data_IF_011720118830
#
_entry.id   IF_011720118830
#
_cell.length_a   1.000
_cell.length_b   1.000
_cell.length_c   1.000
_cell.angle_alpha   90.00
_cell.angle_beta   90.00
_cell.angle_gamma   90.00
#
_symmetry.space_group_name_H-M   'P 1'
#
loop_
_entity.id
_entity.type
_entity.pdbx_description
1 polymer ?
#
# COMPACT_ATOMS: atom_id res chain seq x y z
N UNK A 1 21.38 -3.15 -6.28
CA UNK A 1 20.51 -4.31 -5.86
C UNK A 1 19.23 -3.36 -5.30
N UNK A 2 18.15 -3.45 -5.33
CA UNK A 2 16.84 -3.29 -5.11
C UNK A 2 16.15 -3.54 -3.64
N UNK A 3 15.70 -3.13 -2.90
CA UNK A 3 15.15 -3.52 -1.50
C UNK A 3 14.14 -2.62 -1.35
N UNK A 4 13.52 -3.55 -0.59
CA UNK A 4 11.80 -2.95 0.16
C UNK A 4 12.54 -2.97 1.32
N UNK A 5 11.93 -2.17 2.57
CA UNK A 5 12.61 -2.30 4.11
C UNK A 5 10.91 -1.91 4.12
N UNK A 6 10.35 -2.92 5.45
CA UNK A 6 8.93 -2.15 6.17
C UNK A 6 9.72 -1.55 6.80
N UNK A 7 9.44 -0.57 7.19
CA UNK A 7 9.47 0.39 8.27
C UNK A 7 8.37 0.23 9.09
N UNK A 8 6.98 -0.23 9.34
CA UNK A 8 5.67 -0.56 9.83
C UNK A 8 4.56 -0.89 8.59
N UNK A 9 4.09 -1.64 8.82
CA UNK A 9 2.82 -1.45 8.51
C UNK A 9 1.42 -2.47 9.17
N UNK A 10 0.15 -1.73 8.96
CA UNK A 10 -0.99 -2.47 10.01
C UNK A 10 -1.51 -0.84 10.60
N UNK A 11 -2.08 -0.74 11.23
CA UNK A 11 -3.32 0.36 11.74
C UNK A 11 -2.32 1.25 12.86
N UNK A 12 -1.10 0.95 13.10
CA UNK A 12 -0.19 1.79 14.02
C UNK A 12 0.59 2.79 12.95
N UNK A 13 0.71 2.13 11.47
CA UNK A 13 1.21 2.87 10.72
C UNK A 13 1.73 2.70 9.66
N UNK A 14 1.96 2.76 8.62
CA UNK A 14 2.39 2.15 7.45
C UNK A 14 3.44 3.33 6.33
N UNK A 15 4.63 2.39 6.59
CA UNK A 15 5.63 2.80 5.88
C UNK A 15 6.37 1.88 5.40
N UNK A 16 6.73 2.00 4.52
CA UNK A 16 7.50 1.06 3.21
C UNK A 16 8.91 1.71 2.60
N UNK A 17 9.90 1.74 2.15
CA UNK A 17 10.96 2.45 1.86
C UNK A 17 11.63 0.99 0.79
N UNK A 18 11.64 1.52 -0.63
CA UNK A 18 12.11 0.85 -1.68
C UNK A 18 13.17 1.63 -2.08
N UNK A 19 14.34 0.55 -2.29
CA UNK A 19 15.52 1.67 -2.41
C UNK A 19 16.99 0.91 -2.89
N UNK A 20 17.52 1.30 -4.05
CA UNK A 20 18.72 0.72 -4.35
C UNK A 20 20.47 1.90 -3.57
N UNK A 21 21.06 1.42 -4.24
CA UNK A 21 22.52 2.70 -4.07
C UNK A 21 22.44 4.09 -4.02
N UNK A 22 21.83 4.40 -5.31
CA UNK A 22 21.08 5.76 -6.04
C UNK A 22 20.07 6.52 -5.20
N UNK A 23 18.76 5.94 -5.00
CA UNK A 23 18.02 6.29 -4.59
C UNK A 23 16.74 5.50 -4.11
N UNK A 24 16.08 6.22 -3.78
CA UNK A 24 14.59 5.87 -2.82
C UNK A 24 13.28 6.19 -2.88
N UNK A 25 12.12 5.78 -2.62
CA UNK A 25 11.13 5.93 -3.29
C UNK A 25 10.55 5.62 -1.86
N UNK A 26 9.56 6.59 -0.61
CA UNK A 26 8.76 6.62 0.54
C UNK A 26 7.30 6.14 -0.67
N UNK A 27 6.79 4.89 0.21
CA UNK A 27 5.78 4.57 0.14
C UNK A 27 4.56 4.60 1.57
N UNK A 28 3.85 5.59 1.80
CA UNK A 28 3.58 6.03 3.03
C UNK A 28 4.29 6.73 3.88
N UNK A 29 3.61 7.34 4.42
CA UNK A 29 4.24 8.34 5.87
C UNK A 29 2.94 8.29 7.12
N UNK A 30 2.74 7.01 7.41
CA UNK A 30 1.72 6.77 9.03
C UNK A 30 2.56 6.60 10.23
N UNK A 31 4.28 6.73 10.02
CA UNK A 31 5.19 6.84 11.14
C UNK A 31 6.27 8.09 10.69
N UNK A 32 6.74 8.58 11.41
CA UNK A 32 7.42 9.74 12.20
C UNK A 32 8.69 9.76 11.17
N UNK A 33 8.96 10.69 10.15
CA UNK A 33 9.77 10.44 9.19
C UNK A 33 11.39 10.41 10.25
N UNK A 34 11.88 11.25 11.00
CA UNK A 34 12.66 11.48 11.80
C UNK A 34 13.36 10.11 12.17
N UNK A 35 12.53 9.21 13.28
CA UNK A 35 12.91 8.27 14.17
C UNK A 35 12.96 6.50 13.02
N UNK A 36 12.42 6.92 12.25
CA UNK A 36 12.38 5.50 11.13
C UNK A 36 13.04 5.66 10.20
N UNK A 37 12.69 6.53 9.09
CA UNK A 37 12.98 6.16 7.89
C UNK A 37 14.79 6.98 7.64
N UNK A 38 15.03 8.22 8.62
CA UNK A 38 16.62 8.00 8.52
C UNK A 38 17.33 7.23 9.16
N UNK A 39 16.93 5.83 10.10
CA UNK A 39 17.37 5.49 10.54
C UNK A 39 17.46 3.84 9.43
N UNK A 40 16.58 3.75 8.82
CA UNK A 40 16.15 2.76 7.75
C UNK A 40 17.61 3.11 6.40
N UNK A 41 17.46 4.30 6.19
CA UNK A 41 18.32 5.28 4.99
C UNK A 41 19.89 5.22 5.32
N UNK A 42 20.15 4.64 6.79
CA UNK A 42 21.73 4.94 7.52
C UNK A 42 21.95 6.45 7.24
N UNK A 43 20.96 7.58 7.92
CA UNK A 43 20.84 8.88 7.53
C UNK A 43 21.45 9.45 6.07
N UNK A 44 21.58 8.46 5.37
CA UNK A 44 21.59 9.30 3.74
C UNK A 44 20.44 9.53 2.79
N UNK A 45 19.80 10.48 3.48
CA UNK A 45 17.92 11.27 3.14
C UNK A 45 18.39 11.38 1.82
N UNK A 46 19.62 11.90 0.86
CA UNK A 46 19.73 12.63 -0.37
C UNK A 46 19.15 11.79 -1.38
N UNK A 47 18.88 10.54 -1.09
CA UNK A 47 18.70 9.77 -2.10
C UNK A 47 16.92 9.72 -2.39
N UNK A 48 16.45 9.62 -0.99
CA UNK A 48 14.94 10.31 -1.24
C UNK A 48 14.38 11.24 -2.61
N UNK A 49 14.07 10.18 -3.70
CA UNK A 49 13.23 11.48 -4.83
C UNK A 49 12.00 11.10 -4.38
N UNK A 50 10.68 11.04 -3.63
CA UNK A 50 9.92 11.04 -3.32
C UNK A 50 9.46 10.08 -2.31
N UNK A 51 8.19 10.27 -1.75
CA UNK A 51 6.76 10.00 -1.09
C UNK A 51 5.66 10.21 -2.11
N UNK A 52 5.11 8.85 -2.07
CA UNK A 52 3.70 8.76 -2.25
C UNK A 52 2.72 8.21 -1.29
N UNK A 53 1.67 8.72 -1.33
CA UNK A 53 0.63 8.93 0.00
C UNK A 53 -0.70 8.73 -0.66
N UNK A 54 -1.62 7.41 -0.43
CA UNK A 54 -2.37 6.77 -0.85
C UNK A 54 -3.92 7.22 -0.53
N UNK A 55 -3.64 6.95 0.68
CA UNK A 55 -4.96 8.11 1.35
C UNK A 55 -4.49 9.06 2.77
N UNK A 56 -5.71 9.99 3.18
CA UNK A 56 -5.74 10.81 3.62
C UNK A 56 -5.57 10.01 5.54
N UNK A 57 -5.82 8.65 5.62
CA UNK A 57 -6.12 8.44 6.95
C UNK A 57 -4.51 8.63 7.77
N UNK A 58 -4.55 8.68 9.37
CA UNK A 58 -3.51 8.86 10.26
C UNK A 58 -2.48 7.69 9.84
N UNK A 59 -2.57 6.61 9.89
CA UNK A 59 -1.86 5.70 9.70
C UNK A 59 -1.60 5.28 8.08
N UNK A 60 -1.56 6.27 7.49
CA UNK A 60 -0.85 6.13 6.07
C UNK A 60 -0.34 7.84 5.96
N UNK A 61 -1.03 8.75 6.28
CA UNK A 61 -0.74 10.12 6.18
C UNK A 61 -0.11 10.80 6.88
N UNK A 62 -0.24 10.81 8.36
CA UNK A 62 0.04 11.16 9.49
C UNK A 62 1.37 12.07 9.44
N UNK A 63 2.38 12.27 8.69
CA UNK A 63 3.56 12.31 9.05
C UNK A 63 4.08 12.78 7.28
N UNK A 64 3.18 13.03 6.59
CA UNK A 64 3.20 13.25 5.19
C UNK A 64 3.67 14.63 4.96
N UNK A 65 3.45 15.62 6.05
CA UNK A 65 4.01 17.00 5.75
C UNK A 65 5.31 17.14 6.58
N UNK A 66 5.94 15.97 7.40
CA UNK A 66 7.64 16.10 7.62
C UNK A 66 8.17 16.00 6.17
N UNK A 67 7.43 15.28 5.40
CA UNK A 67 8.89 15.15 3.83
C UNK A 67 8.27 16.44 3.26
N UNK A 68 7.33 16.99 3.30
CA UNK A 68 6.82 18.39 2.60
C UNK A 68 7.77 19.33 2.69
N UNK A 69 8.03 19.33 4.50
CA UNK A 69 8.79 20.47 5.14
C UNK A 69 10.19 20.65 4.92
N UNK A 70 10.72 19.34 4.38
CA UNK A 70 11.85 18.69 4.82
C UNK A 70 12.76 19.20 2.92
N UNK A 71 10.98 19.32 2.42
CA UNK A 71 11.80 19.60 1.15
C UNK A 71 10.99 18.62 -0.08
N UNK A 72 11.04 17.32 -0.19
CA UNK A 72 11.23 16.00 -0.18
C UNK A 72 9.81 16.29 -0.90
N UNK A 73 9.78 15.84 -2.66
CA UNK A 73 8.67 15.41 -3.58
C UNK A 73 7.57 14.50 -2.89
N UNK A 74 6.64 15.37 -2.55
CA UNK A 74 5.55 14.38 -2.10
C UNK A 74 4.09 14.65 -2.81
N UNK A 75 3.74 13.13 -3.47
CA UNK A 75 2.68 12.63 -4.13
C UNK A 75 1.82 12.61 -3.41
N UNK A 76 0.22 12.82 -3.23
CA UNK A 76 -0.86 12.74 -2.63
C UNK A 76 -2.10 13.17 -3.69
N UNK A 77 -2.84 12.83 -3.19
CA UNK A 77 -4.45 13.63 -3.77
C UNK A 77 -4.85 14.45 -3.04
N UNK A 78 -5.62 15.14 -3.76
CA UNK A 78 -6.27 16.67 -3.33
C UNK A 78 -6.65 16.23 -2.24
N UNK A 79 -7.42 15.48 -1.73
CA UNK A 79 -8.36 15.20 -0.49
C UNK A 79 -6.96 15.24 0.55
N UNK A 80 -6.11 14.60 0.29
CA UNK A 80 -5.01 13.97 1.17
C UNK A 80 -4.53 15.60 1.72
N UNK A 81 -4.27 16.43 0.81
CA UNK A 81 -3.30 17.35 0.30
C UNK A 81 -4.36 18.42 1.30
N UNK A 82 -5.29 18.65 1.57
CA UNK A 82 -6.65 19.39 1.82
C UNK A 82 -6.20 19.19 3.44
N UNK A 83 -6.17 17.97 4.04
CA UNK A 83 -6.87 17.13 4.97
C UNK A 83 -5.38 17.30 6.05
N UNK A 84 -4.47 17.07 5.16
CA UNK A 84 -3.37 16.57 6.07
C UNK A 84 -2.25 17.30 6.09
N UNK A 85 -2.58 18.73 6.34
CA UNK A 85 -1.46 19.75 6.66
C UNK A 85 -0.37 20.14 5.15
N UNK A 86 -0.36 19.38 3.95
CA UNK A 86 0.04 19.36 2.82
C UNK A 86 -0.28 20.89 1.79
N UNK A 87 -0.70 21.25 2.10
CA UNK A 87 -1.06 22.62 1.22
C UNK A 87 0.08 24.11 1.43
N UNK A 88 0.06 24.02 0.20
CA UNK A 88 0.95 25.64 0.08
C UNK A 88 2.39 24.95 0.04
N UNK A 89 2.83 23.86 0.45
CA UNK A 89 4.02 23.46 0.23
C UNK A 89 5.10 23.24 -1.20
N UNK A 90 5.46 23.65 -1.81
CA UNK A 90 6.02 23.85 -3.27
C UNK A 90 6.07 22.29 -3.20
N UNK A 91 6.81 21.58 -2.90
CA UNK A 91 7.43 19.92 -3.11
C UNK A 91 6.05 19.35 -2.76
N UNK A 92 4.77 19.55 -2.84
CA UNK A 92 3.77 19.02 -2.76
C UNK A 92 3.07 19.22 -4.13
N UNK A 93 2.62 17.78 -4.69
CA UNK A 93 2.06 17.50 -5.70
C UNK A 93 1.28 16.67 -5.55
N UNK A 94 -0.11 17.49 -6.44
CA UNK A 94 -1.44 16.79 -6.52
C UNK A 94 -0.96 15.70 -7.74
N UNK A 95 -1.53 14.34 -7.47
CA UNK A 95 -1.79 13.02 -8.24
C UNK A 95 -3.16 12.65 -8.62
N UNK A 96 -3.66 12.33 -9.95
CA UNK A 96 -4.77 11.71 -10.56
C UNK A 96 -4.55 10.57 -10.79
N UNK A 97 -5.49 9.59 -10.00
CA UNK A 97 -5.54 8.48 -11.00
C UNK A 97 -6.05 8.25 -12.29
N UNK A 98 -5.00 7.58 -12.51
CA UNK A 98 -4.46 7.31 -13.84
C UNK A 98 -4.09 8.11 -15.24
N UNK A 99 -3.03 8.87 -14.43
CA UNK A 99 -2.09 9.47 -14.71
C UNK A 99 -0.57 9.40 -13.83
N UNK A 100 0.11 9.01 -14.95
CA UNK A 100 1.87 8.16 -14.10
C UNK A 100 2.63 9.63 -14.33
N UNK A 101 3.10 9.18 -13.74
CA UNK A 101 4.48 10.05 -13.54
C UNK A 101 5.79 9.59 -12.98
N UNK A 102 6.75 10.09 -13.07
CA UNK A 102 8.36 10.18 -12.93
C UNK A 102 9.22 10.69 -11.98
N UNK A 103 9.78 10.10 -11.56
CA UNK A 103 10.65 10.12 -10.16
C UNK A 103 11.78 10.07 -9.96
N UNK A 104 12.92 10.60 -10.15
CA UNK A 104 14.22 9.60 -10.30
C UNK A 104 13.72 8.54 -11.69
N UNK A 105 14.53 7.39 -11.44
CA UNK A 105 14.21 5.83 -12.04
C UNK A 105 13.03 5.60 -11.89
N UNK A 106 11.90 6.37 -11.05
CA UNK A 106 10.82 5.25 -10.89
C UNK A 106 9.45 5.90 -11.66
N UNK A 107 9.04 5.12 -12.49
CA UNK A 107 7.57 5.41 -12.81
C UNK A 107 6.30 5.20 -12.13
N UNK A 108 5.68 5.94 -11.96
CA UNK A 108 4.31 5.20 -10.51
C UNK A 108 3.13 5.85 -11.81
N UNK A 109 2.33 4.78 -11.49
CA UNK A 109 0.87 4.98 -11.77
C UNK A 109 0.46 4.67 -10.63
N UNK A 110 -0.42 6.29 -10.55
CA UNK A 110 -1.87 6.03 -8.73
C UNK A 110 -2.84 5.40 -10.23
N UNK A 111 -3.93 4.05 -9.14
CA UNK A 111 -5.13 3.85 -10.21
C UNK A 111 -5.97 3.31 -8.58
N UNK A 112 -7.11 3.97 -8.62
CA UNK A 112 -8.47 4.66 -7.60
C UNK A 112 -8.59 2.97 -6.64
N UNK A 113 -8.89 3.04 -6.01
CA UNK A 113 -9.38 2.00 -4.99
C UNK A 113 -10.60 2.26 -4.45
N UNK A 114 -11.75 1.65 -3.87
CA UNK A 114 -12.70 1.86 -3.36
C UNK A 114 -12.51 1.55 -1.83
N UNK A 115 -12.63 2.63 -0.83
CA UNK A 115 -12.37 2.64 0.52
C UNK A 115 -13.25 3.97 1.51
N UNK A 116 -13.50 3.58 2.50
CA UNK A 116 -14.32 4.53 3.18
C UNK A 116 -14.23 4.63 4.49
N UNK A 117 -14.58 5.85 4.81
CA UNK A 117 -14.17 6.81 6.32
C UNK A 117 -15.27 5.87 7.29
N UNK A 118 -15.14 6.36 8.15
CA UNK A 118 -15.55 5.47 9.43
C UNK A 118 -17.05 6.30 9.83
N UNK A 119 -17.55 7.13 9.19
CA UNK A 119 -19.17 7.58 8.99
C UNK A 119 -19.78 6.97 7.76
N UNK A 120 -19.03 6.38 6.73
CA UNK A 120 -19.49 4.89 5.94
C UNK A 120 -19.25 6.19 4.48
N UNK A 121 -18.58 7.36 4.33
CA UNK A 121 -18.20 8.26 3.53
C UNK A 121 -16.85 7.81 3.02
N UNK A 122 -17.31 7.55 1.05
CA UNK A 122 -16.38 7.30 0.22
C UNK A 122 -14.82 7.98 0.44
N UNK A 123 -13.80 7.32 1.18
CA UNK A 123 -12.13 8.08 1.20
C UNK A 123 -11.56 8.12 -0.40
N UNK A 124 -11.58 9.02 -0.42
CA UNK A 124 -10.50 9.17 -2.09
C UNK A 124 -9.13 8.00 -1.86
N UNK A 125 -9.06 7.34 -2.64
CA UNK A 125 -7.87 6.06 -2.09
C UNK A 125 -7.15 5.68 -3.43
N UNK A 126 -6.02 5.33 -3.42
CA UNK A 126 -5.40 4.89 -4.84
C UNK A 126 -4.48 3.87 -4.34
N UNK A 127 -4.15 2.72 -5.27
CA UNK A 127 -3.13 1.80 -5.17
C UNK A 127 -1.69 2.25 -5.95
N UNK A 128 -0.77 1.86 -6.02
CA UNK A 128 0.40 2.23 -6.77
C UNK A 128 0.93 1.15 -7.82
N UNK A 129 1.27 1.38 -9.07
CA UNK A 129 1.84 0.24 -9.97
C UNK A 129 3.11 1.07 -10.10
N UNK A 130 4.05 0.90 -9.18
CA UNK A 130 5.41 1.35 -9.29
C UNK A 130 6.23 0.43 -9.98
N UNK A 131 7.13 1.41 -11.34
CA UNK A 131 8.23 0.62 -12.10
C UNK A 131 9.50 0.75 -11.93
N UNK A 132 10.54 0.30 -12.13
CA UNK A 132 11.64 0.55 -11.55
C UNK A 132 12.91 -0.29 -12.66
N UNK A 133 13.80 -0.17 -13.06
CA UNK A 133 14.84 -1.17 -14.04
C UNK A 133 15.36 -2.29 -13.30
N UNK A 134 15.69 -1.89 -11.89
CA UNK A 134 16.42 -2.70 -11.00
C UNK A 134 15.19 -3.64 -10.31
N UNK A 135 13.87 -3.26 -10.37
CA UNK A 135 12.85 -4.25 -9.68
C UNK A 135 11.72 -4.78 -10.37
N UNK A 136 12.14 -4.26 -11.85
CA UNK A 136 10.86 -4.59 -12.62
C UNK A 136 8.93 -3.94 -12.22
N UNK A 137 8.63 -4.48 -12.06
CA UNK A 137 7.11 -4.07 -12.01
C UNK A 137 6.31 -4.57 -10.22
N UNK A 138 6.44 -3.32 -9.65
CA UNK A 138 5.74 -3.60 -8.17
C UNK A 138 3.93 -3.08 -8.16
N UNK A 139 2.93 -3.69 -7.74
CA UNK A 139 1.54 -3.57 -7.76
C UNK A 139 1.20 -3.62 -6.01
N UNK A 140 1.10 -2.45 -5.96
CA UNK A 140 0.67 -1.87 -4.36
C UNK A 140 -0.44 -1.64 -4.01
N UNK A 141 -1.63 -2.15 -3.19
CA UNK A 141 -2.57 -2.09 -2.86
C UNK A 141 -3.14 -2.10 -1.30
N UNK A 142 -3.32 -0.71 -0.57
CA UNK A 142 -4.02 -1.02 0.59
C UNK A 142 -5.06 -0.26 1.22
N UNK A 143 -6.40 -0.73 1.97
CA UNK A 143 -7.62 -0.27 2.60
C UNK A 143 -8.35 -0.04 1.15
N UNK A 144 -8.71 -1.10 1.11
CA UNK A 144 -9.78 -1.87 -0.17
C UNK A 144 -10.80 -3.12 0.55
N UNK A 145 -12.27 -2.27 0.30
CA UNK A 145 -12.65 -3.87 0.22
C UNK A 145 -12.82 -4.99 -1.31
N UNK A 146 -12.04 -4.45 -2.24
CA UNK A 146 -11.65 -5.12 -3.47
C UNK A 146 -11.29 -4.42 -3.90
N UNK A 147 -10.02 -5.80 -4.71
CA UNK A 147 -9.17 -5.31 -5.74
C UNK A 147 -9.86 -5.10 -6.90
N UNK A 148 -10.70 -4.06 -7.46
CA UNK A 148 -11.23 -3.63 -8.32
C UNK A 148 -11.26 -2.22 -8.67
N UNK A 149 -11.79 -1.70 -9.83
CA UNK A 149 -12.55 -0.49 -10.44
C UNK A 149 -13.64 -0.17 -10.66
N UNK A 150 -14.22 0.67 -10.32
CA UNK A 150 -15.75 1.12 -11.15
C UNK A 150 -15.68 1.98 -12.69
N UNK A 151 -16.54 1.13 -12.77
CA UNK A 151 -16.98 1.36 -14.50
C UNK A 151 -18.27 1.73 -14.46
N UNK A 152 -18.16 3.10 -15.42
CA UNK A 152 -19.99 3.25 -15.42
C UNK A 152 -20.02 2.18 -17.49
N UNK A 153 -21.06 2.20 -17.00
CA UNK A 153 -21.30 1.05 -18.54
C UNK A 153 -23.03 1.90 -18.64
N UNK A 154 -24.00 1.63 -19.83
CA UNK A 154 -24.99 1.90 -20.50
C UNK A 154 -26.20 1.54 -19.46
N UNK A 155 -25.60 -0.38 -18.78
CA UNK A 155 -26.60 -0.60 -17.58
C UNK A 155 -26.22 0.06 -16.21
N UNK A 156 -25.31 0.96 -16.06
CA UNK A 156 -25.23 1.71 -14.80
C UNK A 156 -23.76 1.55 -14.55
N UNK A 157 -23.88 1.18 -12.83
CA UNK A 157 -22.18 1.22 -12.39
C UNK A 157 -21.89 -0.40 -12.31
N UNK A 158 -20.61 -0.70 -12.32
CA UNK A 158 -20.06 -2.23 -12.67
C UNK A 158 -18.32 -1.62 -11.67
N UNK A 159 -18.19 -3.06 -11.38
CA UNK A 159 -16.81 -2.68 -10.26
C UNK A 159 -15.98 -4.23 -11.20
N UNK A 160 -14.77 -4.03 -12.08
CA UNK A 160 -13.87 -4.32 -12.50
C UNK A 160 -13.35 -4.57 -12.24
N UNK A 161 -12.47 -6.02 -12.11
CA UNK A 161 -10.97 -6.66 -11.58
C UNK A 161 -10.29 -5.81 -12.34
N UNK A 162 -9.06 -5.39 -11.21
CA UNK A 162 -7.74 -4.64 -12.01
C UNK A 162 -6.92 -5.95 -12.13
N UNK A 163 -6.32 -5.87 -13.55
CA UNK A 163 -5.46 -6.53 -14.05
C UNK A 163 -4.53 -6.63 -14.79
N UNK A 164 -2.70 -5.90 -14.08
CA UNK A 164 -1.93 -5.69 -14.60
C UNK A 164 -0.85 -6.46 -14.90
N UNK A 165 -0.05 -6.56 -16.48
CA UNK A 165 0.42 -7.78 -16.38
C UNK A 165 1.84 -7.81 -15.82
N UNK A 166 2.96 -8.66 -15.52
CA UNK A 166 4.15 -8.70 -15.46
C UNK A 166 4.30 -7.89 -14.37
N UNK A 167 3.71 -8.32 -13.20
CA UNK A 167 3.96 -7.70 -12.01
C UNK A 167 4.97 -8.43 -11.57
N UNK A 168 6.43 -8.62 -11.10
CA UNK A 168 7.11 -8.58 -10.18
C UNK A 168 7.11 -8.78 -8.85
N UNK A 169 6.47 -7.89 -8.42
CA UNK A 169 6.14 -7.87 -6.54
C UNK A 169 4.79 -7.51 -6.35
N UNK A 170 4.03 -7.99 -5.42
CA UNK A 170 2.75 -7.68 -4.93
C UNK A 170 2.92 -7.46 -3.82
N UNK A 171 2.26 -6.14 -2.99
CA UNK A 171 2.22 -5.87 -2.10
C UNK A 171 0.64 -5.21 -1.69
N UNK A 172 0.19 -6.68 -1.14
CA UNK A 172 -1.30 -6.90 -1.06
C UNK A 172 -1.65 -6.52 0.57
N UNK A 173 -2.87 -5.76 0.45
CA UNK A 173 -3.83 -6.15 2.08
C UNK A 173 -4.17 -7.48 1.99
N UNK A 174 -3.90 -7.87 3.32
CA UNK A 174 -4.29 -8.87 4.20
C UNK A 174 -4.90 -8.70 5.28
N UNK A 175 -5.76 -7.83 6.00
CA UNK A 175 -6.05 -6.99 7.12
C UNK A 175 -6.60 -8.48 7.80
N UNK A 176 -7.56 -9.25 7.73
CA UNK A 176 -8.12 -9.94 8.76
C UNK A 176 -8.65 -11.36 8.42
N UNK A 177 -8.75 -12.09 9.25
CA UNK A 177 -9.41 -13.66 8.88
C UNK A 177 -10.72 -13.35 9.34
N UNK A 178 -11.88 -14.03 8.93
CA UNK A 178 -13.21 -13.81 8.74
C UNK A 178 -13.25 -14.31 10.02
N UNK A 179 -13.06 -16.24 9.98
CA UNK A 179 -12.88 -16.72 11.22
C UNK A 179 -12.78 -16.18 12.52
N UNK A 180 -11.68 -15.23 12.60
CA UNK A 180 -10.51 -14.74 14.02
C UNK A 180 -11.82 -13.99 14.59
N UNK A 181 -12.43 -12.50 12.94
CA UNK A 181 -13.02 -11.59 13.44
C UNK A 181 -14.75 -11.79 13.96
N UNK A 182 -15.40 -13.00 13.44
CA UNK A 182 -16.25 -13.21 13.73
C UNK A 182 -16.49 -13.80 15.03
N UNK A 183 -15.40 -14.87 15.49
CA UNK A 183 -15.88 -14.93 16.89
C UNK A 183 -15.32 -13.87 17.94
N UNK A 184 -14.85 -13.09 17.34
CA UNK A 184 -14.27 -12.13 18.40
C UNK A 184 -15.51 -11.49 19.15
N UNK A 185 -15.63 -11.52 20.97
CA UNK A 185 -16.64 -11.26 21.72
C UNK A 185 -16.74 -9.53 21.88
N UNK A 186 -15.03 -9.21 21.89
CA UNK A 186 -14.73 -8.07 22.33
C UNK A 186 -14.79 -6.93 21.03
N UNK A 187 -15.34 -7.13 19.63
CA UNK A 187 -15.49 -6.11 18.87
C UNK A 187 -16.40 -6.14 18.52
N UNK A 188 -17.40 -4.54 18.63
CA UNK A 188 -18.98 -4.63 17.97
C UNK A 188 -18.86 -4.90 17.26
N UNK A 189 -20.61 -5.39 16.83
CA UNK A 189 -21.18 -5.99 15.54
C UNK A 189 -20.46 -4.90 14.36
N UNK A 190 -20.93 -3.08 14.38
CA UNK A 190 -21.02 -2.18 13.74
C UNK A 190 -19.29 -2.15 13.70
N UNK A 191 -18.52 -2.27 14.45
CA UNK A 191 -16.82 -2.30 13.86
C UNK A 191 -16.78 -3.42 12.94
N UNK A 192 -16.97 -4.24 13.13
CA UNK A 192 -16.59 -5.66 12.56
C UNK A 192 -17.36 -5.28 11.30
N UNK A 193 -18.16 -4.87 10.67
CA UNK A 193 -18.92 -4.26 9.45
C UNK A 193 -18.31 -3.06 8.68
N UNK A 194 -17.72 -2.52 9.95
CA UNK A 194 -16.46 -1.17 9.40
C UNK A 194 -15.53 -2.32 8.53
N UNK A 195 -14.87 -2.99 9.65
CA UNK A 195 -13.59 -3.37 8.99
C UNK A 195 -13.74 -4.45 8.04
N UNK A 196 -14.90 -5.01 7.71
CA UNK A 196 -15.40 -5.93 6.44
C UNK A 196 -15.32 -4.91 4.95
N UNK A 197 -15.86 -3.95 5.27
CA UNK A 197 -16.53 -2.82 4.09
C UNK A 197 -14.83 -1.96 3.64
N UNK A 198 -13.87 -1.81 4.65
CA UNK A 198 -12.59 -0.84 4.71
C UNK A 198 -11.42 -1.91 4.27
N UNK A 199 -11.76 -2.92 4.41
CA UNK A 199 -10.51 -3.40 4.26
C UNK A 199 -10.53 -4.93 3.35
N UNK A 200 -9.32 -5.85 3.29
CA UNK A 200 -9.36 -7.07 2.24
C UNK A 200 -9.15 -8.28 3.72
N UNK A 201 -10.45 -9.10 3.69
CA UNK A 201 -9.87 -10.72 4.24
C UNK A 201 -9.05 -11.34 3.57
N UNK A 202 -8.59 -12.50 4.51
CA UNK A 202 -7.33 -13.66 3.80
C UNK A 202 -8.44 -14.12 2.45
N UNK A 203 -9.39 -14.43 2.97
CA UNK A 203 -10.30 -14.68 1.51
C UNK A 203 -10.42 -13.84 0.39
N UNK A 204 -10.57 -12.48 0.01
CA UNK A 204 -10.19 -11.94 -0.97
C UNK A 204 -9.42 -11.58 -1.39
N UNK A 205 -8.24 -11.51 -0.70
CA UNK A 205 -6.48 -11.52 -1.14
C UNK A 205 -6.38 -12.93 -1.82
N UNK A 206 -6.71 -13.50 -1.33
CA UNK A 206 -6.68 -15.15 -1.97
C UNK A 206 -7.81 -15.41 -3.28
N UNK A 207 -8.53 -14.48 -3.12
CA UNK A 207 -9.44 -14.29 -4.86
C UNK A 207 -8.14 -13.73 -5.64
N UNK A 208 -8.19 -12.77 -4.88
CA UNK A 208 -6.89 -11.71 -6.13
C UNK A 208 -6.16 -12.06 -6.50
N UNK A 209 -5.51 -12.99 -5.43
CA UNK A 209 -3.95 -13.73 -5.97
C UNK A 209 -4.22 -14.72 -6.70
N UNK A 210 -5.65 -15.98 -6.86
CA UNK A 210 -5.62 -16.66 -7.65
C UNK A 210 -6.32 -16.17 -9.04
N UNK A 211 -6.54 -15.31 -9.06
CA UNK A 211 -7.07 -14.22 -10.58
C UNK A 211 -6.12 -13.66 -11.25
N UNK A 212 -5.19 -12.76 -10.84
CA UNK A 212 -4.32 -11.98 -11.21
C UNK A 212 -3.31 -12.84 -11.85
N UNK A 213 -2.36 -12.70 -12.89
CA UNK A 213 -1.09 -13.11 -13.33
C UNK A 213 -0.32 -13.18 -12.63
N UNK A 214 0.35 -14.31 -12.19
CA UNK A 214 1.11 -14.47 -11.85
C UNK A 214 2.70 -14.98 -11.99
N UNK A 215 2.63 -14.83 -13.33
CA UNK A 215 3.94 -15.31 -14.52
C UNK A 215 5.25 -14.89 -13.82
N UNK A 216 5.23 -13.52 -14.32
CA UNK A 216 6.62 -12.32 -13.82
C UNK A 216 6.64 -12.64 -12.60
N UNK A 217 6.14 -12.99 -11.17
CA UNK A 217 5.92 -12.64 -10.39
C UNK A 217 6.69 -13.65 -8.93
N UNK A 218 8.07 -12.84 -8.42
CA UNK A 218 8.91 -13.49 -7.51
C UNK A 218 8.74 -13.56 -6.08
N UNK A 219 7.79 -12.55 -5.27
CA UNK A 219 7.31 -12.93 -4.40
C UNK A 219 6.07 -12.13 -4.03
N UNK A 220 5.08 -12.49 -2.80
CA UNK A 220 4.30 -11.44 -2.76
C UNK A 220 4.12 -11.44 -0.89
N UNK A 221 4.69 -10.02 -1.04
CA UNK A 221 4.36 -8.95 0.65
C UNK A 221 2.59 -8.79 0.85
N UNK A 222 2.57 -9.63 2.02
CA UNK A 222 0.84 -9.36 2.58
C UNK A 222 1.08 -7.92 3.85
N UNK A 223 0.49 -6.97 3.41
CA UNK A 223 0.54 -5.46 4.51
C UNK A 223 -0.70 -5.26 4.49
N UNK A 224 -0.75 -4.28 6.05
CA UNK A 224 -1.97 -3.55 6.57
C UNK A 224 -2.60 -5.02 7.57
N UNK A 225 -1.77 -6.27 7.90
CA UNK A 225 -2.20 -6.79 8.85
C UNK A 225 -2.29 -6.27 10.23
N UNK A 226 -3.64 -7.20 10.96
CA UNK A 226 -4.32 -6.33 11.98
C UNK A 226 -3.77 -7.35 12.94
N UNK A 227 -3.19 -6.45 14.06
CA UNK A 227 -2.57 -7.08 15.32
C UNK A 227 -3.49 -8.36 15.80
N UNK A 228 -4.79 -8.15 16.53
CA UNK A 228 -5.72 -8.49 17.04
C UNK A 228 -6.89 -9.48 16.21
N UNK A 229 -6.96 -9.27 14.33
CA UNK A 229 -7.72 -9.96 13.86
C UNK A 229 -7.02 -10.81 12.48
N UNK A 230 -6.12 -11.09 12.58
CA UNK A 230 -5.24 -12.04 11.61
C UNK A 230 -4.13 -12.73 12.56
N UNK A 231 -3.52 -14.10 11.65
CA UNK A 231 -2.91 -14.77 11.77
C UNK A 231 -2.03 -15.20 10.72
N UNK A 232 -0.87 -14.23 10.82
CA UNK A 232 0.17 -13.61 10.02
C UNK A 232 0.54 -15.33 9.04
N UNK A 233 1.27 -16.28 9.98
CA UNK A 233 1.54 -17.56 9.83
C UNK A 233 0.56 -18.08 8.90
N UNK A 234 -0.80 -18.54 9.48
CA UNK A 234 -1.90 -18.71 8.26
C UNK A 234 -2.27 -17.87 6.99
N UNK A 235 -1.63 -16.98 6.67
CA UNK A 235 -1.97 -15.68 5.91
C UNK A 235 -1.09 -16.44 4.69
N UNK A 236 0.10 -16.32 5.70
CA UNK A 236 1.54 -16.89 4.64
C UNK A 236 1.73 -18.35 3.98
N UNK A 237 1.25 -19.28 4.67
CA UNK A 237 1.03 -20.41 4.68
C UNK A 237 -0.14 -20.92 3.19
N UNK A 238 -1.28 -20.41 3.28
CA UNK A 238 -2.03 -20.12 2.87
C UNK A 238 -2.26 -19.65 1.11
N UNK A 239 -1.66 -18.41 1.36
CA UNK A 239 -0.88 -17.90 0.37
C UNK A 239 -0.03 -18.32 -0.65
N UNK A 240 0.79 -19.00 -0.01
CA UNK A 240 1.84 -20.04 -0.39
C UNK A 240 1.39 -21.62 -1.47
N UNK A 241 0.50 -21.73 -0.51
CA UNK A 241 -0.33 -22.72 -0.89
C UNK A 241 -1.22 -22.68 -2.32
N UNK A 242 -1.95 -21.46 -2.42
CA UNK A 242 -2.44 -20.84 -3.33
C UNK A 242 -2.09 -20.56 -4.86
N UNK A 243 -0.95 -20.30 -4.68
CA UNK A 243 -0.13 -19.18 -5.79
C UNK A 243 1.53 -20.16 -6.07
N UNK A 244 1.57 -21.13 -5.11
CA UNK A 244 3.56 -21.63 -5.30
C UNK A 244 4.56 -20.36 -5.26
N UNK A 245 4.21 -19.05 -5.01
CA UNK A 245 4.92 -18.41 -5.05
C UNK A 245 5.52 -17.44 -3.44
N UNK A 246 6.87 -17.41 -3.25
CA UNK A 246 7.26 -16.79 -2.15
C UNK A 246 6.54 -15.63 -1.50
N UNK A 247 6.31 -15.99 -0.15
CA UNK A 247 4.99 -15.00 0.42
C UNK A 247 5.60 -14.61 1.98
N UNK A 248 5.38 -13.55 2.33
CA UNK A 248 6.07 -12.72 3.47
C UNK A 248 4.39 -11.87 4.36
N UNK A 249 4.37 -12.02 5.73
CA UNK A 249 4.22 -11.05 6.24
C UNK A 249 4.75 -9.81 6.46
N UNK A 250 4.07 -8.41 6.38
CA UNK A 250 4.54 -7.65 6.54
C UNK A 250 4.77 -7.32 8.06
N UNK A 251 6.19 -6.75 8.64
CA UNK A 251 6.33 -6.45 10.11
C UNK A 251 7.49 -5.54 9.58
N UNK A 252 7.72 -4.44 11.33
CA UNK A 252 8.91 -3.32 11.00
C UNK A 252 9.97 -4.42 11.39
N UNK A 253 11.09 -3.72 10.19
CA UNK A 253 12.35 -4.16 10.41
C UNK A 253 12.54 -5.46 9.25
N UNK A 254 11.67 -6.02 8.57
CA UNK A 254 11.51 -6.84 7.49
C UNK A 254 12.47 -6.04 6.00
N UNK A 255 13.59 -6.81 5.61
CA UNK A 255 13.93 -6.45 4.65
C UNK A 255 13.85 -7.44 3.28
N UNK A 256 13.45 -7.25 1.93
CA UNK A 256 13.03 -8.13 0.98
C UNK A 256 14.13 -7.67 0.03
N UNK A 257 15.08 -8.57 -0.96
CA UNK A 257 15.67 -8.45 -2.04
C UNK A 257 14.42 -8.43 -3.27
N UNK A 258 14.33 -7.41 -3.88
CA UNK A 258 13.07 -6.40 -5.03
C UNK A 258 14.27 -6.72 -5.97
N UNK A 259 15.08 -7.32 -6.10
CA UNK A 259 16.14 -7.27 -7.98
C UNK A 259 15.31 -8.11 -8.64
N UNK A 260 15.48 -7.93 -9.86
CA UNK A 260 14.88 -8.90 -10.81
C UNK A 260 15.93 -9.42 -11.93
N UNK A 261 17.54 -9.14 -11.47
CA UNK A 261 18.78 -9.24 -11.90
C UNK A 261 19.79 -10.49 -11.26
#
# INVERSE_FOLDING_TARGET
>A
MMTLTVIGSGSSGNCYLLQNEEEALVIEAGLPFDKTVKAALGWNTDKIKALVVSHRHDDHAKYAWQYAEAGYLTFALKDTIDSCHLKGAYSVKDMHPGHGFKVGGFSVLPYPLNHYNTDGTKCPTVGFLITHADCGRICFFTDCESFTREVMTDDGQRYVPYDFPDVSHWMMECNYDNAIINRSKHIPDFVKNRIKHSHMSLTNTLKVARRVDLTSTREILLIHISDGNADDRKFVREMRAATGKRCYAAHPGLVIDYSIR
#
